data_IF_879830440703
#
_entry.id   IF_879830440703
#
_cell.length_a   1.000
_cell.length_b   1.000
_cell.length_c   1.000
_cell.angle_alpha   90.00
_cell.angle_beta   90.00
_cell.angle_gamma   90.00
#
_symmetry.space_group_name_H-M   'P 1'
#
loop_
_entity.id
_entity.type
_entity.pdbx_description
1 polymer ?
#
# COMPACT_ATOMS: atom_id res chain seq x y z
N UNK A 1 11.37 -18.43 -2.18
CA UNK A 1 10.17 -17.60 -2.02
C UNK A 1 10.05 -16.06 -1.55
N UNK A 2 10.69 -16.21 -0.47
CA UNK A 2 10.68 -14.60 0.39
C UNK A 2 11.35 -13.89 -0.93
N UNK A 3 12.08 -13.63 -1.55
CA UNK A 3 12.95 -12.40 -1.95
C UNK A 3 11.80 -12.19 -3.68
N UNK A 4 11.29 -13.38 -3.90
CA UNK A 4 10.31 -12.97 -4.95
C UNK A 4 8.76 -12.34 -4.52
N UNK A 5 8.53 -12.76 -3.40
CA UNK A 5 7.19 -11.69 -2.86
C UNK A 5 7.81 -10.41 -2.54
N UNK A 6 8.53 -10.00 -2.29
CA UNK A 6 9.35 -9.18 -1.78
C UNK A 6 9.45 -8.12 -3.03
N UNK A 7 9.93 -9.07 -4.49
CA UNK A 7 9.98 -8.24 -5.57
C UNK A 7 8.78 -8.34 -6.24
N UNK A 8 7.67 -8.58 -6.26
CA UNK A 8 6.38 -8.58 -6.13
C UNK A 8 5.42 -7.62 -6.17
N UNK A 9 5.81 -7.36 -4.14
CA UNK A 9 5.06 -6.63 -3.39
C UNK A 9 5.33 -5.07 -3.69
N UNK A 10 7.21 -5.07 -3.55
CA UNK A 10 7.91 -3.36 -3.59
C UNK A 10 7.58 -2.48 -4.70
N UNK A 11 6.83 -2.53 -5.71
CA UNK A 11 6.41 -1.66 -6.86
C UNK A 11 5.28 -1.59 -6.03
N UNK A 12 3.94 -2.15 -5.40
CA UNK A 12 2.61 -1.73 -5.19
C UNK A 12 3.10 -0.56 -3.69
N UNK A 13 3.95 -0.88 -3.37
CA UNK A 13 4.23 -0.26 -1.87
C UNK A 13 5.15 1.26 -2.19
N UNK A 14 5.83 1.29 -3.28
CA UNK A 14 6.67 2.19 -3.72
C UNK A 14 5.66 3.46 -4.21
N UNK A 15 4.52 2.67 -5.25
CA UNK A 15 3.57 3.50 -5.60
C UNK A 15 2.56 4.42 -4.32
N UNK A 16 2.31 3.73 -3.40
CA UNK A 16 1.82 4.51 -2.14
C UNK A 16 2.88 5.12 -1.18
N UNK A 17 3.78 5.20 -1.19
CA UNK A 17 5.07 6.23 -0.33
C UNK A 17 4.91 7.28 -1.75
N UNK A 18 5.29 7.04 -3.40
CA UNK A 18 5.10 8.62 -3.82
C UNK A 18 3.59 9.21 -3.96
N UNK A 19 2.54 8.49 -4.03
CA UNK A 19 1.08 9.36 -3.42
C UNK A 19 1.04 9.84 -1.93
N UNK A 20 1.81 9.12 -0.83
CA UNK A 20 2.52 9.56 0.18
C UNK A 20 3.13 11.07 0.04
N UNK A 21 3.94 11.24 -0.60
CA UNK A 21 4.81 12.04 -0.63
C UNK A 21 4.17 13.47 -1.67
N UNK A 22 3.38 12.60 -2.54
CA UNK A 22 2.65 13.92 -3.18
C UNK A 22 1.52 14.22 -1.88
N UNK A 23 0.67 13.76 -1.59
CA UNK A 23 -0.18 14.55 -0.10
C UNK A 23 0.88 14.72 0.93
N UNK A 24 1.83 14.74 0.78
CA UNK A 24 2.50 15.88 1.55
C UNK A 24 3.19 17.10 1.50
N UNK A 25 2.76 17.13 -0.05
CA UNK A 25 3.08 18.74 -0.76
C UNK A 25 1.88 19.54 -0.69
N UNK A 26 0.29 19.11 0.19
CA UNK A 26 -0.97 19.48 -0.15
C UNK A 26 -1.88 19.02 -1.52
N UNK A 27 -1.26 17.98 -2.35
CA UNK A 27 -1.65 16.97 -3.49
C UNK A 27 -2.86 15.97 -2.84
N UNK A 28 -4.00 16.57 -3.20
CA UNK A 28 -5.15 15.42 -2.97
C UNK A 28 -4.99 14.43 -3.41
N UNK A 29 -4.88 13.26 -3.30
CA UNK A 29 -4.03 12.11 -3.82
C UNK A 29 -5.42 11.01 -3.41
N UNK A 30 -6.24 11.42 -3.02
CA UNK A 30 -7.74 10.58 -2.32
C UNK A 30 -8.17 9.07 -3.56
N UNK A 31 -8.53 9.88 -4.58
CA UNK A 31 -8.76 8.75 -5.80
C UNK A 31 -7.75 8.33 -6.31
N UNK A 32 -6.71 8.69 -6.84
CA UNK A 32 -5.75 7.97 -7.09
C UNK A 32 -4.43 6.89 -5.92
N UNK A 33 -5.40 7.27 -4.77
CA UNK A 33 -4.75 6.16 -3.78
C UNK A 33 -6.12 4.90 -3.77
N UNK A 34 -7.26 5.52 -3.63
CA UNK A 34 -8.30 4.26 -4.20
C UNK A 34 -8.20 3.34 -5.40
N UNK A 35 -7.72 3.65 -6.25
CA UNK A 35 -7.46 3.12 -7.62
C UNK A 35 -5.99 2.37 -7.91
N UNK A 36 -4.40 2.48 -6.89
CA UNK A 36 -3.69 2.33 -6.90
C UNK A 36 -3.73 1.15 -6.16
N UNK A 37 -4.58 1.09 -4.85
CA UNK A 37 -4.76 0.45 -3.87
C UNK A 37 -5.65 -0.85 -4.59
N UNK A 38 -6.69 -0.65 -5.66
CA UNK A 38 -7.83 -1.60 -5.68
C UNK A 38 -6.48 -2.21 -6.91
N UNK A 39 -6.08 -1.53 -7.97
CA UNK A 39 -5.52 -2.56 -9.08
C UNK A 39 -4.22 -3.41 -8.12
N UNK A 40 -3.53 -2.43 -7.49
CA UNK A 40 -2.55 -3.65 -6.66
C UNK A 40 -2.75 -4.96 -6.03
N UNK A 41 -4.15 -4.50 -4.97
CA UNK A 41 -4.78 -5.94 -4.59
C UNK A 41 -5.35 -6.77 -5.91
N UNK A 42 -5.69 -6.33 -7.04
CA UNK A 42 -6.48 -7.20 -8.03
C UNK A 42 -5.23 -7.82 -9.02
N UNK A 43 -4.25 -7.00 -9.17
CA UNK A 43 -2.66 -7.65 -9.95
C UNK A 43 -2.22 -8.95 -8.75
N UNK A 44 -2.15 -8.76 -7.59
CA UNK A 44 -1.30 -9.76 -6.52
C UNK A 44 -2.56 -10.81 -6.49
N UNK A 45 -3.74 -10.45 -6.51
CA UNK A 45 -4.92 -11.77 -6.61
C UNK A 45 -4.92 -12.61 -7.49
N UNK A 46 -4.86 -12.09 -8.72
CA UNK A 46 -4.27 -12.99 -10.36
C UNK A 46 -2.72 -13.83 -10.00
N UNK A 47 -2.49 -13.53 -9.20
CA UNK A 47 -1.56 -14.47 -9.14
C UNK A 47 -1.52 -15.62 -7.87
N UNK A 48 -0.55 -16.49 -8.41
CA UNK A 48 -0.14 -18.46 -7.76
C UNK A 48 -0.37 -18.02 -6.25
N UNK A 49 -0.08 -17.25 -5.95
CA UNK A 49 0.57 -16.46 -4.68
C UNK A 49 0.04 -15.68 -3.76
N UNK A 50 -1.19 -15.38 -4.11
CA UNK A 50 -2.25 -14.70 -3.96
C UNK A 50 -2.50 -13.73 -2.30
N UNK A 51 -2.63 -14.82 -1.53
CA UNK A 51 -2.66 -14.76 -0.58
C UNK A 51 -1.08 -14.18 0.48
N UNK A 52 -0.40 -14.82 0.34
CA UNK A 52 1.47 -14.19 0.18
C UNK A 52 1.18 -13.17 -0.21
N UNK A 53 1.50 -13.13 -1.38
CA UNK A 53 1.57 -11.21 -1.74
C UNK A 53 0.73 -10.19 -1.11
N UNK A 54 -0.76 -10.45 -0.92
CA UNK A 54 -2.12 -9.68 -0.20
C UNK A 54 -1.58 -9.45 1.10
N UNK A 55 -0.83 -10.38 1.94
CA UNK A 55 -0.66 -10.31 3.33
C UNK A 55 0.49 -9.35 3.75
N UNK A 56 1.87 -9.82 2.82
CA UNK A 56 2.73 -9.05 2.91
C UNK A 56 2.23 -7.66 2.24
N UNK A 57 2.11 -7.55 1.16
CA UNK A 57 1.50 -5.95 1.19
C UNK A 57 0.84 -5.45 2.17
N UNK A 58 0.27 -6.08 2.69
CA UNK A 58 -0.60 -5.18 3.90
C UNK A 58 -0.08 -4.72 5.39
N UNK A 59 0.86 -5.72 5.34
CA UNK A 59 2.12 -6.21 6.49
C UNK A 59 3.27 -4.77 6.00
N UNK A 60 3.76 -4.59 5.19
CA UNK A 60 4.30 -3.64 4.12
C UNK A 60 3.79 -2.28 4.39
N UNK A 61 2.34 -2.11 3.81
CA UNK A 61 1.89 -0.43 4.69
C UNK A 61 1.76 -0.68 5.98
N UNK A 62 1.52 -0.95 6.97
CA UNK A 62 2.30 -1.39 8.60
C UNK A 62 3.50 -0.76 8.94
N UNK A 63 4.09 -1.61 8.39
CA UNK A 63 5.20 -1.44 8.55
C UNK A 63 5.95 0.55 7.69
N UNK A 64 5.56 0.54 7.13
CA UNK A 64 6.03 1.74 6.19
C UNK A 64 5.47 3.05 7.51
N UNK A 65 3.87 2.58 7.84
CA UNK A 65 3.38 3.54 8.82
C UNK A 65 3.98 3.64 9.90
N UNK A 66 4.29 2.64 10.86
CA UNK A 66 5.16 2.33 11.92
C UNK A 66 6.54 2.96 11.67
N UNK A 67 7.07 2.81 10.60
CA UNK A 67 8.91 3.74 10.53
C UNK A 67 8.40 5.14 10.15
N UNK A 68 7.26 5.75 9.32
CA UNK A 68 7.35 7.16 9.34
C UNK A 68 7.63 8.07 10.24
N UNK A 69 8.10 9.10 10.16
CA UNK A 69 8.17 10.32 11.11
C UNK A 69 6.67 11.01 11.63
N UNK A 70 6.70 11.21 12.55
CA UNK A 70 5.74 11.33 13.17
C UNK A 70 5.48 12.98 12.58
N UNK A 71 6.15 13.71 12.24
CA UNK A 71 6.29 15.11 11.65
C UNK A 71 5.70 14.47 10.63
N UNK A 72 5.11 14.02 9.59
CA UNK A 72 4.06 13.80 8.29
C UNK A 72 3.43 13.35 8.36
N UNK A 73 2.40 14.20 9.00
CA UNK A 73 0.63 13.63 9.51
C UNK A 73 0.32 13.33 8.11
N UNK A 74 0.07 13.76 7.26
CA UNK A 74 -0.59 13.97 5.63
C UNK A 74 0.00 12.46 5.12
N UNK A 75 1.62 12.42 4.97
CA UNK A 75 2.03 10.75 4.81
C UNK A 75 1.58 9.90 5.59
N UNK A 76 1.46 10.02 6.57
CA UNK A 76 1.38 8.83 7.68
C UNK A 76 -0.01 8.39 7.58
N UNK A 77 -1.02 9.48 7.18
CA UNK A 77 -2.52 9.40 7.04
C UNK A 77 -2.95 8.51 5.65
N UNK A 78 -2.01 8.72 4.40
CA UNK A 78 -2.24 8.15 2.99
C UNK A 78 -2.35 6.65 3.31
N UNK A 79 -0.72 6.11 4.30
CA UNK A 79 -0.52 5.43 4.58
C UNK A 79 -1.27 4.14 5.24
N UNK A 80 -2.11 4.67 6.39
CA UNK A 80 -3.04 4.03 7.23
C UNK A 80 -4.03 3.83 6.55
N UNK A 81 -4.74 5.02 5.30
CA UNK A 81 -5.99 4.60 4.55
C UNK A 81 -6.03 4.15 3.54
N UNK A 82 -4.26 3.71 2.60
CA UNK A 82 -4.24 2.38 1.81
C UNK A 82 -4.09 1.59 2.68
N UNK A 83 -3.48 1.33 3.80
CA UNK A 83 -3.68 -0.14 4.51
C UNK A 83 -5.15 -0.63 5.09
N UNK A 84 -5.97 0.24 5.33
CA UNK A 84 -7.27 -0.21 5.78
C UNK A 84 -8.10 0.02 4.53
N UNK A 85 -7.90 0.15 3.14
CA UNK A 85 -8.42 0.60 1.97
C UNK A 85 -8.38 -1.20 1.75
N UNK A 86 -6.59 -2.04 1.74
CA UNK A 86 -6.24 -3.08 1.19
C UNK A 86 -7.18 -4.35 2.27
N UNK A 87 -6.92 -4.10 3.23
CA UNK A 87 -7.72 -4.95 4.34
C UNK A 87 -9.50 -5.20 4.11
N UNK A 88 -9.99 -4.05 3.64
CA UNK A 88 -11.15 -4.21 2.91
C UNK A 88 -11.43 -4.76 2.22
N UNK A 89 -10.29 -4.39 0.89
CA UNK A 89 -10.42 -5.56 0.02
C UNK A 89 -10.42 -6.86 0.14
N UNK A 90 -9.41 -7.62 1.02
CA UNK A 90 -8.81 -8.68 1.13
C UNK A 90 -10.16 -9.19 2.10
N UNK A 91 -10.83 -8.87 2.59
CA UNK A 91 -12.02 -9.29 3.13
C UNK A 91 -13.56 -9.52 1.87
N UNK A 92 -13.50 -9.44 1.12
CA UNK A 92 -14.72 -9.14 -0.16
C UNK A 92 -14.15 -10.78 -1.44
#
# INVERSE_FOLDING_TARGET
MRATVVGLVTPHLMRVVDLANEAQKGINVHFHLQDAVARSMAEMADQYNASNLVSAYVGGLDTLAAQAPKARADYLRVVQDAAAAARRLGRD
#
